data_IF_521888116887
#
_entry.id   IF_521888116887
#
_cell.length_a   1.000
_cell.length_b   1.000
_cell.length_c   1.000
_cell.angle_alpha   90.00
_cell.angle_beta   90.00
_cell.angle_gamma   90.00
#
_symmetry.space_group_name_H-M   'P 1'
#
loop_
_entity.id
_entity.type
_entity.pdbx_description
1 polymer ?
#
# COMPACT_ATOMS: atom_id res chain seq x y z
N UNK A 1 -17.83 -18.68 -35.91
CA UNK A 1 -16.65 -19.80 -35.71
C UNK A 1 -16.06 -19.03 -33.99
N UNK A 2 -16.44 -18.98 -32.80
CA UNK A 2 -15.74 -19.02 -31.60
C UNK A 2 -14.63 -19.58 -30.86
N UNK A 3 -13.68 -19.06 -31.41
CA UNK A 3 -12.24 -19.46 -30.94
C UNK A 3 -12.52 -19.04 -29.10
N UNK A 4 -13.07 -19.82 -28.76
CA UNK A 4 -12.49 -19.96 -26.91
C UNK A 4 -10.99 -19.99 -27.46
N UNK A 5 -10.22 -18.69 -27.09
CA UNK A 5 -8.58 -18.61 -26.80
C UNK A 5 -8.71 -19.33 -25.63
N UNK A 6 -7.70 -20.26 -26.00
CA UNK A 6 -6.52 -21.48 -25.29
C UNK A 6 -5.63 -20.39 -24.43
N UNK A 7 -6.07 -19.14 -23.50
CA UNK A 7 -5.29 -18.69 -23.02
C UNK A 7 -4.52 -19.65 -21.51
N UNK A 8 -3.07 -19.57 -21.60
CA UNK A 8 -2.92 -20.32 -20.24
C UNK A 8 -3.09 -19.54 -19.08
N UNK A 9 -2.73 -19.92 -18.09
CA UNK A 9 -3.11 -18.93 -16.89
C UNK A 9 -1.99 -17.87 -16.64
N UNK A 10 -0.86 -18.02 -17.21
CA UNK A 10 0.11 -17.23 -17.53
C UNK A 10 0.03 -15.86 -18.22
N UNK A 11 -0.58 -16.08 -18.75
CA UNK A 11 -0.92 -15.22 -20.33
C UNK A 11 -2.41 -14.15 -20.02
N UNK A 12 -3.02 -14.98 -19.33
CA UNK A 12 -4.26 -14.63 -18.51
C UNK A 12 -3.61 -13.55 -17.05
N UNK A 13 -2.94 -14.24 -16.59
CA UNK A 13 -2.16 -13.04 -15.83
C UNK A 13 -1.60 -11.75 -16.27
N UNK A 14 -0.95 -12.39 -17.26
CA UNK A 14 0.02 -10.83 -17.77
C UNK A 14 -0.84 -9.93 -18.54
N UNK A 15 -2.17 -10.52 -18.92
CA UNK A 15 -3.15 -9.40 -19.78
C UNK A 15 -3.95 -8.79 -18.61
N UNK A 16 -3.81 -9.88 -17.17
CA UNK A 16 -4.70 -8.88 -16.26
C UNK A 16 -3.85 -7.72 -15.07
N UNK A 17 -2.60 -8.13 -15.62
CA UNK A 17 -1.46 -7.42 -14.87
C UNK A 17 -1.46 -5.90 -16.11
N UNK A 18 -1.10 -5.85 -17.42
CA UNK A 18 -1.45 -4.96 -18.51
C UNK A 18 -2.53 -4.26 -17.91
N UNK A 19 -3.49 -4.74 -18.12
CA UNK A 19 -4.41 -4.18 -17.97
C UNK A 19 -4.57 -3.13 -16.30
N UNK A 20 -4.22 -3.38 -15.48
CA UNK A 20 -4.18 -3.02 -13.99
C UNK A 20 -3.23 -1.88 -14.28
N UNK A 21 -2.05 -2.09 -15.06
CA UNK A 21 -0.90 -1.36 -14.88
C UNK A 21 -1.68 0.16 -15.81
N UNK A 22 -1.87 -0.05 -16.71
CA UNK A 22 -2.67 0.82 -17.89
C UNK A 22 -3.55 1.61 -17.09
N UNK A 23 -4.45 0.80 -16.27
CA UNK A 23 -5.38 2.03 -15.73
C UNK A 23 -4.58 2.89 -14.90
N UNK A 24 -3.80 1.99 -13.80
CA UNK A 24 -3.25 2.72 -12.32
C UNK A 24 -2.47 3.91 -13.00
N UNK A 25 -1.80 3.87 -14.00
CA UNK A 25 -0.72 5.04 -14.46
C UNK A 25 -1.68 6.21 -15.19
N UNK A 26 -2.47 6.07 -15.96
CA UNK A 26 -3.39 6.72 -16.19
C UNK A 26 -4.14 8.19 -15.65
N UNK A 27 -4.59 6.97 -14.59
CA UNK A 27 -5.50 7.56 -13.29
C UNK A 27 -4.27 8.36 -12.09
N UNK A 28 -3.37 7.85 -12.40
CA UNK A 28 -2.33 7.98 -11.09
C UNK A 28 -1.59 9.78 -11.72
N UNK A 29 -1.45 9.73 -12.64
CA UNK A 29 -0.63 10.68 -13.73
C UNK A 29 -1.43 11.90 -13.61
N UNK A 30 -3.14 11.61 -14.10
CA UNK A 30 -3.91 12.53 -14.87
C UNK A 30 -4.66 13.20 -13.60
N UNK A 31 -5.09 12.68 -12.30
CA UNK A 31 -5.82 13.09 -11.17
C UNK A 31 -5.28 13.20 -10.36
N UNK A 32 -4.58 12.24 -9.46
CA UNK A 32 -3.72 12.06 -8.37
C UNK A 32 -3.62 10.63 -7.68
N UNK A 33 -2.80 11.20 -6.62
CA UNK A 33 -2.00 10.34 -5.99
C UNK A 33 -2.85 8.68 -6.04
N UNK A 34 -2.77 8.04 -5.79
CA UNK A 34 -3.72 6.58 -5.83
C UNK A 34 -3.07 5.84 -4.50
N UNK A 35 -3.83 6.08 -3.20
CA UNK A 35 -3.79 4.88 -1.83
C UNK A 35 -3.76 3.18 -2.72
N UNK A 36 -5.02 3.02 -2.92
CA UNK A 36 -5.79 1.54 -3.35
C UNK A 36 -6.64 1.58 -4.85
N UNK A 37 -6.14 0.16 -5.67
CA UNK A 37 -6.76 0.34 -6.56
C UNK A 37 -6.86 -0.87 -6.37
N UNK A 38 -8.61 -1.55 -6.97
CA UNK A 38 -9.00 -3.35 -6.74
C UNK A 38 -9.53 -3.20 -8.02
N UNK A 39 -9.73 -4.68 -8.78
CA UNK A 39 -10.53 -4.94 -9.80
C UNK A 39 -11.56 -6.43 -9.14
N UNK A 40 -13.04 -6.39 -9.64
CA UNK A 40 -13.61 -7.65 -8.84
C UNK A 40 -13.70 -8.72 -10.18
N UNK A 41 -13.11 -9.45 -9.50
CA UNK A 41 -13.58 -11.13 -10.50
C UNK A 41 -14.94 -11.65 -9.55
N UNK A 42 -15.74 -11.13 -9.35
CA UNK A 42 -16.97 -11.22 -9.00
C UNK A 42 -17.96 -12.28 -10.49
N UNK A 43 -18.78 -12.77 -10.22
CA UNK A 43 -19.88 -13.31 -10.98
C UNK A 43 -20.74 -12.30 -11.12
N UNK A 44 -21.56 -11.85 -10.37
CA UNK A 44 -22.44 -11.42 -10.40
C UNK A 44 -22.76 -9.67 -10.99
N UNK A 45 -23.79 -9.43 -11.59
CA UNK A 45 -23.86 -8.34 -12.26
C UNK A 45 -24.17 -6.95 -11.55
N UNK A 46 -23.36 -6.93 -10.72
CA UNK A 46 -23.55 -6.00 -9.23
C UNK A 46 -22.28 -5.52 -9.59
N UNK A 47 -21.58 -6.80 -9.43
CA UNK A 47 -19.98 -6.70 -8.76
C UNK A 47 -18.99 -6.66 -9.98
N UNK A 48 -19.17 -7.23 -11.21
CA UNK A 48 -18.81 -8.29 -11.99
C UNK A 48 -17.89 -6.84 -13.10
N UNK A 49 -16.96 -6.90 -13.10
CA UNK A 49 -15.56 -5.88 -13.94
C UNK A 49 -15.47 -4.97 -13.40
N UNK A 50 -16.23 -4.41 -12.38
CA UNK A 50 -15.83 -3.03 -11.29
C UNK A 50 -14.71 -3.05 -10.72
N UNK A 51 -13.96 -1.52 -11.57
CA UNK A 51 -12.89 -1.32 -10.56
C UNK A 51 -13.12 -0.25 -10.15
N UNK A 52 -12.33 -0.53 -8.58
CA UNK A 52 -12.41 1.07 -7.48
C UNK A 52 -11.24 1.41 -7.54
N UNK A 53 -11.03 2.67 -7.11
CA UNK A 53 -9.77 4.01 -7.04
C UNK A 53 -10.11 4.28 -5.98
N UNK A 54 -9.68 4.35 -4.96
CA UNK A 54 -9.33 5.29 -3.92
C UNK A 54 -7.85 6.07 -3.53
N UNK A 55 -8.51 7.20 -4.19
CA UNK A 55 -7.71 8.07 -4.44
C UNK A 55 -6.75 8.65 -3.14
N UNK A 56 -5.52 9.83 -2.26
CA UNK A 56 -5.41 10.41 -1.42
C UNK A 56 -6.49 11.46 -1.06
N UNK A 57 -6.74 12.27 -2.10
CA UNK A 57 -7.36 13.47 -1.78
C UNK A 57 -8.79 13.11 -2.64
N UNK A 58 -9.75 13.44 -1.86
CA UNK A 58 -11.59 13.41 -2.19
C UNK A 58 -11.54 14.57 -3.59
N UNK A 59 -11.07 15.68 -4.19
CA UNK A 59 -10.99 16.51 -4.96
C UNK A 59 -10.17 15.32 -6.13
N UNK A 60 -9.45 14.69 -5.89
CA UNK A 60 -9.09 13.87 -7.32
C UNK A 60 -9.95 13.18 -7.76
N UNK A 61 -10.77 12.22 -7.25
CA UNK A 61 -11.72 11.56 -7.24
C UNK A 61 -12.81 11.93 -8.04
N UNK A 62 -12.91 13.01 -7.26
CA UNK A 62 -14.14 14.06 -7.98
C UNK A 62 -14.22 14.52 -9.29
N UNK A 63 -12.78 15.15 -9.94
CA UNK A 63 -12.08 15.23 -11.13
C UNK A 63 -12.30 13.88 -11.74
N UNK A 64 -11.67 12.86 -11.52
CA UNK A 64 -11.82 11.53 -12.05
C UNK A 64 -12.98 10.92 -12.77
N UNK A 65 -13.93 11.88 -11.78
CA UNK A 65 -15.15 11.15 -12.46
C UNK A 65 -15.99 11.78 -13.54
N UNK A 66 -15.60 13.01 -13.10
CA UNK A 66 -15.85 14.56 -14.09
C UNK A 66 -15.38 13.98 -15.36
N UNK A 67 -14.27 13.86 -15.54
CA UNK A 67 -14.09 13.20 -16.87
C UNK A 67 -13.79 12.20 -17.63
N UNK A 68 -13.74 11.13 -17.00
CA UNK A 68 -14.24 10.14 -16.75
C UNK A 68 -15.26 9.34 -17.72
N UNK A 69 -16.50 10.17 -17.28
CA UNK A 69 -17.52 9.84 -17.98
C UNK A 69 -17.64 10.02 -19.47
N UNK A 70 -16.49 11.10 -19.90
CA UNK A 70 -16.79 11.74 -21.34
C UNK A 70 -15.73 11.16 -21.85
N UNK A 71 -15.36 9.86 -21.71
CA UNK A 71 -14.06 8.94 -22.38
C UNK A 71 -14.27 7.81 -22.46
N UNK A 72 -13.54 7.21 -23.29
CA UNK A 72 -13.69 5.53 -23.98
C UNK A 72 -12.87 4.49 -23.22
N UNK A 73 -12.92 3.93 -23.07
CA UNK A 73 -11.64 2.23 -22.71
C UNK A 73 -12.51 1.26 -23.45
N UNK A 74 -11.35 0.54 -24.41
CA UNK A 74 -11.65 -0.37 -25.37
C UNK A 74 -13.08 -0.04 -25.66
N UNK A 75 -13.28 0.39 -26.90
CA UNK A 75 -14.28 0.91 -27.56
C UNK A 75 -15.91 1.18 -26.54
N UNK A 76 -15.44 0.99 -25.89
CA UNK A 76 -16.99 1.08 -24.53
C UNK A 76 -17.06 2.42 -23.78
N UNK A 77 -18.16 2.92 -23.77
CA UNK A 77 -18.13 4.19 -22.78
C UNK A 77 -17.43 3.82 -21.62
N UNK A 78 -17.40 4.88 -20.58
CA UNK A 78 -16.78 4.62 -19.55
C UNK A 78 -17.70 5.50 -18.53
N UNK A 79 -18.09 4.37 -17.45
CA UNK A 79 -19.13 4.96 -16.52
C UNK A 79 -18.59 4.80 -15.02
N UNK A 80 -18.37 6.19 -14.49
CA UNK A 80 -17.57 6.65 -13.31
C UNK A 80 -18.47 6.92 -12.32
N UNK A 81 -18.46 6.80 -11.20
CA UNK A 81 -19.37 7.42 -9.56
C UNK A 81 -18.57 7.38 -8.56
N UNK A 82 -18.87 8.71 -7.36
CA UNK A 82 -18.28 8.48 -6.04
C UNK A 82 -18.56 6.97 -5.46
N UNK A 83 -18.04 6.21 -5.42
CA UNK A 83 -18.23 5.10 -4.19
C UNK A 83 -18.51 5.04 -2.36
N UNK A 84 -19.39 5.24 -1.74
CA UNK A 84 -19.28 5.30 -0.60
C UNK A 84 -18.19 4.16 0.12
N UNK A 85 -17.43 3.45 -0.58
CA UNK A 85 -16.43 2.60 0.18
C UNK A 85 -15.46 3.09 0.69
N UNK A 86 -14.96 3.08 2.04
CA UNK A 86 -14.14 4.03 2.26
C UNK A 86 -13.05 2.89 2.78
N UNK A 87 -13.27 1.52 3.33
CA UNK A 87 -12.53 0.57 3.94
C UNK A 87 -12.83 -1.19 2.69
N UNK A 88 -11.55 -1.10 2.08
CA UNK A 88 -12.19 -2.70 1.31
C UNK A 88 -11.72 -3.94 2.08
N UNK A 89 -11.19 -3.96 3.34
CA UNK A 89 -11.21 -4.75 3.48
C UNK A 89 -12.59 -5.28 4.65
N UNK A 90 -13.43 -4.59 4.77
CA UNK A 90 -14.65 -4.98 4.99
C UNK A 90 -15.74 -5.26 3.52
N UNK A 91 -15.28 -4.12 2.76
CA UNK A 91 -16.26 -4.33 1.73
C UNK A 91 -15.74 -6.24 0.67
N UNK A 92 -14.39 -6.87 0.95
CA UNK A 92 -14.20 -7.69 0.51
C UNK A 92 -14.49 -9.14 1.16
N UNK A 93 -14.78 -10.15 0.08
CA UNK A 93 -15.31 -11.45 0.62
C UNK A 93 -13.89 -12.05 1.60
N UNK A 94 -13.89 -12.36 2.47
CA UNK A 94 -12.88 -13.63 3.38
C UNK A 94 -13.07 -14.56 2.63
N UNK A 95 -13.79 -15.10 2.78
CA UNK A 95 -14.02 -16.88 1.99
C UNK A 95 -13.51 -16.80 0.76
N UNK A 96 -13.21 -15.61 -0.57
CA UNK A 96 -13.06 -15.73 -1.56
C UNK A 96 -11.61 -15.66 -1.45
N UNK A 97 -11.17 -14.65 -0.69
CA UNK A 97 -9.83 -14.49 0.20
C UNK A 97 -8.89 -16.46 0.19
N UNK A 98 -9.89 -17.01 0.81
CA UNK A 98 -9.30 -17.86 1.61
C UNK A 98 -10.02 -19.16 -0.06
N UNK A 99 -10.32 -19.02 -1.07
CA UNK A 99 -10.69 -19.74 -2.27
C UNK A 99 -11.57 -21.01 -1.52
N UNK A 100 -12.90 -20.64 -1.34
CA UNK A 100 -13.66 -21.20 -0.26
C UNK A 100 -15.38 -20.38 -0.47
N UNK A 101 -15.23 -18.76 -1.44
CA UNK A 101 -16.59 -18.57 -1.58
C UNK A 101 -17.27 -19.78 -2.84
N UNK A 102 -18.44 -20.39 -2.11
CA UNK A 102 -19.46 -20.62 -3.06
C UNK A 102 -21.17 -20.26 -3.38
N UNK A 103 -20.69 -18.19 -3.10
CA UNK A 103 -21.41 -17.98 -3.15
C UNK A 103 -21.94 -17.70 -4.96
N UNK A 104 -21.06 -17.89 -5.31
CA UNK A 104 -21.02 -17.54 -6.81
C UNK A 104 -21.48 -16.00 -7.55
N UNK A 105 -22.74 -16.23 -8.07
CA UNK A 105 -22.93 -14.66 -8.91
C UNK A 105 -24.23 -13.86 -7.83
N UNK A 106 -24.17 -14.72 -6.88
CA UNK A 106 -24.69 -14.00 -5.62
C UNK A 106 -24.55 -13.34 -4.10
N UNK A 107 -22.80 -13.63 -4.57
CA UNK A 107 -22.19 -12.95 -3.41
C UNK A 107 -22.08 -11.08 -3.72
N UNK A 108 -22.23 -10.21 -2.55
CA UNK A 108 -22.39 -9.25 -2.40
C UNK A 108 -20.89 -8.55 -1.83
N UNK A 109 -19.79 -9.23 -1.55
CA UNK A 109 -18.57 -8.59 -1.50
C UNK A 109 -17.85 -8.91 -2.24
N UNK A 110 -16.60 -8.08 -2.25
CA UNK A 110 -16.41 -7.97 -3.43
C UNK A 110 -14.77 -9.25 -3.50
N UNK A 111 -14.76 -9.75 -4.75
CA UNK A 111 -13.93 -10.99 -4.73
C UNK A 111 -12.57 -9.92 -5.60
N UNK A 112 -11.57 -9.83 -5.35
CA UNK A 112 -10.10 -9.18 -5.59
C UNK A 112 -9.42 -10.02 -6.63
N UNK A 113 -9.70 -9.14 -8.07
CA UNK A 113 -8.51 -10.31 -8.64
C UNK A 113 -7.31 -9.98 -8.20
N UNK A 114 -5.75 -10.67 -7.80
CA UNK A 114 -4.70 -9.99 -7.32
C UNK A 114 -3.89 -9.93 -8.67
N UNK A 115 -3.56 -8.64 -8.62
CA UNK A 115 -1.82 -8.33 -9.63
C UNK A 115 -0.79 -9.44 -8.88
N UNK A 116 0.22 -9.55 -10.09
CA UNK A 116 1.27 -10.09 -9.82
C UNK A 116 2.40 -9.67 -8.56
N UNK A 117 3.09 -10.30 -7.94
CA UNK A 117 3.79 -9.62 -6.71
C UNK A 117 4.79 -8.54 -7.37
N UNK A 118 5.28 -8.55 -8.47
CA UNK A 118 6.43 -7.84 -9.38
C UNK A 118 5.46 -6.58 -9.84
N UNK A 119 4.09 -6.57 -10.47
CA UNK A 119 3.93 -5.71 -10.60
C UNK A 119 3.06 -4.63 -9.23
N UNK A 120 2.57 -5.28 -8.25
CA UNK A 120 2.44 -4.56 -6.96
C UNK A 120 3.44 -3.94 -6.34
N UNK A 121 4.85 -4.57 -6.50
CA UNK A 121 6.32 -3.85 -5.94
C UNK A 121 6.18 -2.72 -6.67
N UNK A 122 6.24 -2.90 -7.66
CA UNK A 122 6.33 -1.57 -9.09
C UNK A 122 5.61 -0.85 -9.07
N UNK A 123 4.56 -0.55 -8.85
CA UNK A 123 3.43 0.44 -8.89
C UNK A 123 3.32 1.18 -7.26
N UNK A 124 3.03 0.52 -5.81
CA UNK A 124 3.34 0.97 -4.44
C UNK A 124 4.47 0.87 -4.41
N UNK A 125 5.80 0.21 -4.84
CA UNK A 125 7.36 0.71 -4.24
C UNK A 125 7.79 1.73 -4.61
N UNK A 126 7.75 2.27 -5.77
CA UNK A 126 8.46 4.04 -6.11
C UNK A 126 7.66 4.87 -5.35
N UNK A 127 6.23 5.04 -4.35
CA UNK A 127 6.06 5.70 -3.08
C UNK A 127 7.31 5.69 -2.43
N UNK A 128 7.94 4.43 -1.96
CA UNK A 128 9.06 4.50 -0.63
C UNK A 128 9.87 5.07 -1.38
N UNK A 129 10.25 5.22 -2.19
CA UNK A 129 11.48 5.47 -3.16
C UNK A 129 11.32 7.18 -2.79
N UNK A 130 10.67 7.80 -2.99
CA UNK A 130 10.21 8.82 -3.28
C UNK A 130 9.96 9.56 -1.37
N UNK A 131 9.55 9.20 -0.60
CA UNK A 131 9.28 9.00 0.74
C UNK A 131 10.83 8.94 1.33
N UNK A 132 11.41 8.12 0.40
CA UNK A 132 12.39 7.73 1.95
C UNK A 132 13.91 9.27 1.24
N UNK A 133 14.14 9.17 0.15
CA UNK A 133 14.58 11.33 -0.54
C UNK A 133 13.91 12.26 0.42
N UNK A 134 12.84 12.44 0.95
CA UNK A 134 12.88 13.38 1.40
C UNK A 134 12.94 13.34 3.14
N UNK A 135 12.79 11.90 3.25
CA UNK A 135 13.71 11.89 4.83
C UNK A 135 14.93 12.02 5.28
N UNK A 136 16.04 11.97 4.13
CA UNK A 136 17.43 12.03 3.75
C UNK A 136 17.79 13.61 3.49
N UNK A 137 16.87 14.57 3.13
CA UNK A 137 17.10 15.89 3.45
C UNK A 137 16.81 16.97 4.26
N UNK A 138 16.57 16.52 5.52
CA UNK A 138 15.91 16.94 6.67
C UNK A 138 17.43 16.88 7.87
N UNK A 139 18.40 16.43 7.41
CA UNK A 139 19.61 16.45 8.43
C UNK A 139 20.89 16.87 7.90
N UNK A 140 21.08 18.15 7.56
CA UNK A 140 21.87 19.48 7.21
C UNK A 140 21.61 20.84 7.92
N UNK A 141 22.23 21.63 8.71
CA UNK A 141 23.52 21.68 9.17
C UNK A 141 22.74 22.25 11.01
N UNK A 142 23.45 22.01 11.79
CA UNK A 142 23.82 22.64 12.64
C UNK A 142 25.76 22.52 12.53
N UNK A 143 26.95 22.75 11.90
CA UNK A 143 27.81 22.84 12.27
C UNK A 143 28.17 23.33 13.43
N UNK A 144 29.66 22.48 13.82
CA UNK A 144 30.83 23.45 15.03
C UNK A 144 31.72 22.24 15.29
N UNK A 145 32.88 22.32 14.31
CA UNK A 145 34.14 21.75 15.02
C UNK A 145 34.03 20.97 16.04
N UNK A 146 34.83 20.14 16.13
CA UNK A 146 35.74 19.19 17.13
C UNK A 146 36.65 18.49 16.64
N UNK A 147 37.84 18.42 15.91
CA UNK A 147 38.63 17.06 15.39
C UNK A 147 38.97 16.36 17.06
N UNK A 148 39.51 14.97 16.56
CA UNK A 148 40.29 14.26 17.22
C UNK A 148 40.14 13.96 19.12
N UNK A 149 40.38 12.35 19.22
CA UNK A 149 40.74 12.23 20.48
C UNK A 149 39.13 11.50 21.40
N UNK A 150 38.87 10.62 21.60
CA UNK A 150 38.45 9.76 22.69
C UNK A 150 38.50 8.43 22.71
N UNK A 151 39.34 7.57 22.07
CA UNK A 151 39.43 6.43 22.53
C UNK A 151 40.13 7.06 24.07
N UNK A 152 39.98 6.27 25.16
CA UNK A 152 40.07 6.24 26.39
C UNK A 152 38.81 6.80 27.48
N UNK A 153 38.00 6.27 27.74
CA UNK A 153 36.61 6.03 28.95
C UNK A 153 36.13 4.43 28.89
N UNK A 154 36.72 3.65 28.66
CA UNK A 154 36.46 2.43 29.31
C UNK A 154 37.32 2.01 30.51
N UNK A 155 38.34 3.20 31.12
CA UNK A 155 38.85 2.31 32.06
C UNK A 155 39.16 3.34 33.98
N UNK A 156 37.41 3.98 34.17
CA UNK A 156 37.74 4.77 35.27
C UNK A 156 36.89 4.65 36.41
N UNK A 157 35.31 3.35 35.90
CA UNK A 157 34.45 3.35 36.96
C UNK A 157 34.82 2.22 37.43
N UNK A 158 35.73 1.65 37.90
CA UNK A 158 36.17 0.54 38.88
C UNK A 158 36.81 0.64 40.12
N UNK A 159 36.83 1.88 40.44
CA UNK A 159 36.96 2.47 41.46
C UNK A 159 36.39 3.40 42.91
N UNK A 160 35.37 3.57 42.54
CA UNK A 160 34.32 4.49 43.16
C UNK A 160 33.05 3.58 43.85
N UNK A 161 33.07 2.39 43.92
CA UNK A 161 31.70 1.89 44.69
C UNK A 161 32.36 1.05 45.93
N UNK A 162 33.28 1.17 46.39
CA UNK A 162 33.85 0.36 47.39
C UNK A 162 33.84 1.02 48.30
N UNK A 163 33.30 2.22 48.87
CA UNK A 163 33.05 2.88 50.12
C UNK A 163 31.86 3.13 50.47
N UNK A 164 30.64 2.79 49.57
CA UNK A 164 29.22 2.66 50.64
C UNK A 164 28.95 1.43 51.23
N UNK A 165 29.91 0.26 51.22
CA UNK A 165 29.74 -0.86 52.11
C UNK A 165 30.19 -0.72 53.57
N UNK A 166 30.61 0.42 53.97
CA UNK A 166 30.81 0.68 55.05
C UNK A 166 30.27 1.80 56.39
N UNK A 167 28.85 1.99 56.22
CA UNK A 167 28.26 2.99 56.46
C UNK A 167 26.94 2.32 56.89
N UNK A 168 26.32 1.23 56.45
CA UNK A 168 24.82 0.48 56.94
C UNK A 168 25.03 -0.65 57.64
N UNK A 169 26.13 -1.02 58.49
CA UNK A 169 26.16 -1.54 59.24
C UNK A 169 25.99 -1.16 61.13
N UNK A 170 25.66 -0.03 60.69
CA UNK A 170 25.69 0.94 62.58
C UNK A 170 23.75 1.76 62.86
N UNK A 171 22.56 1.22 61.71
CA UNK A 171 21.24 2.12 62.53
C UNK A 171 20.29 0.72 62.29
N UNK A 172 20.31 -0.24 63.44
CA UNK A 172 18.56 -1.03 64.02
C UNK A 172 18.56 -2.09 63.51
N UNK A 173 18.42 -3.00 63.97
CA UNK A 173 18.50 -3.50 65.22
C UNK A 173 17.14 -3.01 66.36
N UNK A 174 16.02 -3.18 66.18
CA UNK A 174 15.48 -3.99 67.32
C UNK A 174 14.28 -4.92 66.77
#
# INVERSE_FOLDING_TARGET
MNEVTNLTEEEVQEHFDNFFEDVFVELEDKYGEIEEMNVCDNLGDHLVGNVYVKFRREEDAEKAVEDLNKRWFAGRPIYAELSPVTDFREACCRQYEMGECTRSGFCNFMHLRPISRELRRELYGRHRRRKSRSRSRSREAVGRKRSRSRERRRRSRSREREKDRDRRDREGRF
#
